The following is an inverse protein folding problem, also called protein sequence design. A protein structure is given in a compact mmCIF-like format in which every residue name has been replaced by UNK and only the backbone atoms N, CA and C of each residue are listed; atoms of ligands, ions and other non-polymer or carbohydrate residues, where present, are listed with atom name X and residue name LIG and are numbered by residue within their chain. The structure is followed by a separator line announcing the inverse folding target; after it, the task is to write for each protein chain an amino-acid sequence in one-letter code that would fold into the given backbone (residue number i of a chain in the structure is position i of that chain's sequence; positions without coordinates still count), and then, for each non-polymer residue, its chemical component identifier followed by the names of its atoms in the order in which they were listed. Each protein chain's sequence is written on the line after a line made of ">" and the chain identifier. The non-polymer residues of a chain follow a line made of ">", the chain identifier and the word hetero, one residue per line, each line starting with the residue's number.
data_IF_239517325614
#
_entry.id   IF_239517325614
#
_cell.length_a   1.000
_cell.length_b   1.000
_cell.length_c   1.000
_cell.angle_alpha   90.00
_cell.angle_beta   90.00
_cell.angle_gamma   90.00
#
_symmetry.space_group_name_H-M   'P 1'
#
loop_
_entity.id
_entity.type
_entity.pdbx_description
1 polymer ?
#
# COMPACT_ATOMS: atom_id res chain seq x y z
N UNK A 1 -29.01 -1.61 26.67
CA UNK A 1 -27.28 -2.24 26.79
C UNK A 1 -26.85 -2.94 25.89
N UNK A 2 -26.01 -2.41 25.27
CA UNK A 2 -26.24 -2.84 23.59
C UNK A 2 -24.47 -3.21 24.12
N UNK A 3 -24.38 -4.69 23.60
CA UNK A 3 -22.84 -5.32 23.65
C UNK A 3 -21.84 -4.49 22.26
N UNK A 4 -21.01 -3.89 23.13
CA UNK A 4 -19.76 -3.45 22.50
C UNK A 4 -19.29 -4.25 21.40
N UNK A 5 -19.30 -4.37 20.10
CA UNK A 5 -18.55 -5.66 19.15
C UNK A 5 -16.93 -4.93 19.45
N UNK A 6 -16.26 -5.04 20.39
CA UNK A 6 -14.78 -4.66 20.55
C UNK A 6 -14.14 -5.50 19.54
N UNK A 7 -14.00 -5.43 18.56
CA UNK A 7 -13.33 -6.27 17.77
C UNK A 7 -11.84 -6.91 18.26
N UNK A 8 -11.49 -8.13 18.11
CA UNK A 8 -10.44 -8.39 18.96
C UNK A 8 -9.15 -8.16 18.93
N UNK A 9 -8.52 -7.61 19.72
CA UNK A 9 -7.49 -7.00 19.32
C UNK A 9 -6.40 -8.05 18.17
N UNK A 10 -5.86 -7.33 16.93
CA UNK A 10 -5.18 -8.40 16.30
C UNK A 10 -3.82 -7.95 17.08
N UNK A 11 -3.03 -9.46 17.17
CA UNK A 11 -2.03 -9.87 17.63
C UNK A 11 -0.72 -9.23 17.31
N UNK A 12 -0.28 -8.53 17.69
CA UNK A 12 1.07 -7.01 17.55
C UNK A 12 2.04 -7.66 16.69
N UNK A 13 2.36 -8.93 16.74
CA UNK A 13 3.46 -9.94 15.22
C UNK A 13 2.64 -9.99 14.16
N UNK A 14 1.67 -10.53 13.87
CA UNK A 14 1.13 -11.22 12.61
C UNK A 14 0.68 -10.05 11.31
N UNK A 15 0.47 -9.09 11.98
CA UNK A 15 0.26 -7.70 11.02
C UNK A 15 1.17 -6.92 9.98
N UNK A 16 2.50 -7.71 10.79
CA UNK A 16 4.10 -6.97 9.70
C UNK A 16 3.72 -8.21 8.71
N UNK A 17 4.47 -7.38 7.23
CA UNK A 17 4.69 -8.37 6.54
C UNK A 17 3.27 -9.04 5.30
N UNK A 18 2.69 -8.69 5.25
CA UNK A 18 1.87 -9.10 4.35
C UNK A 18 2.42 -9.17 2.58
N UNK A 19 2.89 -8.10 2.30
CA UNK A 19 3.41 -7.44 1.03
C UNK A 19 4.65 -8.37 1.08
N UNK A 20 5.53 -8.92 1.98
CA UNK A 20 6.48 -9.75 2.19
C UNK A 20 6.20 -11.60 1.62
N UNK A 21 5.11 -11.45 1.85
CA UNK A 21 4.03 -12.81 1.03
C UNK A 21 3.49 -13.10 -0.43
N UNK A 22 4.39 -13.69 -1.65
CA UNK A 22 4.13 -13.83 -2.71
C UNK A 22 2.70 -13.81 -3.11
N UNK A 23 1.78 -14.43 -2.36
CA UNK A 23 0.69 -15.04 -2.35
C UNK A 23 -0.11 -14.09 -2.68
N UNK A 24 0.10 -12.60 -1.48
CA UNK A 24 -0.36 -11.54 -0.70
C UNK A 24 -0.84 -10.64 -2.19
N UNK A 25 0.26 -10.66 -3.26
CA UNK A 25 -0.38 -9.47 -4.46
C UNK A 25 -1.16 -9.92 -5.13
N UNK A 26 -1.49 -8.73 -6.07
CA UNK A 26 -2.57 -8.66 -6.99
C UNK A 26 -2.32 -10.28 -8.17
N UNK A 27 -3.32 -10.73 -8.28
CA UNK A 27 -3.12 -12.03 -9.37
C UNK A 27 -2.25 -12.06 -10.34
N UNK A 28 -2.57 -10.30 -10.99
CA UNK A 28 -1.96 -10.14 -12.42
C UNK A 28 -0.05 -9.97 -11.72
N UNK A 29 0.17 -9.60 -10.63
CA UNK A 29 1.60 -9.78 -10.18
C UNK A 29 2.34 -10.74 -9.86
N UNK A 30 1.91 -11.96 -10.30
CA UNK A 30 1.73 -13.31 -9.33
C UNK A 30 2.02 -13.84 -10.59
N UNK A 31 0.88 -13.88 -12.03
CA UNK A 31 0.69 -14.37 -12.80
C UNK A 31 1.59 -14.09 -13.96
N UNK A 32 2.32 -12.45 -13.82
CA UNK A 32 3.16 -12.65 -14.58
C UNK A 32 4.79 -12.50 -13.97
N UNK A 33 4.97 -13.41 -12.80
CA UNK A 33 5.98 -13.63 -11.99
C UNK A 33 6.90 -12.75 -11.47
N UNK A 34 6.37 -11.39 -11.26
CA UNK A 34 6.93 -10.28 -10.64
C UNK A 34 6.80 -10.30 -9.26
N UNK A 35 5.58 -10.73 -8.43
CA UNK A 35 5.20 -10.57 -6.77
C UNK A 35 6.36 -11.30 -6.39
N UNK A 36 7.42 -12.35 -6.60
CA UNK A 36 8.51 -12.73 -5.78
C UNK A 36 9.33 -11.50 -5.11
N UNK A 37 9.80 -11.00 -6.54
CA UNK A 37 10.66 -10.02 -6.43
C UNK A 37 9.95 -9.03 -6.00
N UNK A 38 8.84 -8.37 -6.08
CA UNK A 38 8.16 -7.25 -5.67
C UNK A 38 8.38 -7.28 -3.65
N UNK A 39 8.27 -8.48 -3.42
CA UNK A 39 7.96 -9.54 -1.89
C UNK A 39 9.33 -9.55 -1.56
N UNK A 40 10.14 -9.98 -2.13
CA UNK A 40 11.84 -9.88 -1.65
C UNK A 40 11.99 -8.56 -1.51
N UNK A 41 11.87 -7.46 -1.99
CA UNK A 41 12.13 -6.07 -2.30
C UNK A 41 11.54 -5.06 -0.97
N UNK A 42 10.08 -5.94 -0.77
CA UNK A 42 9.44 -5.66 0.45
C UNK A 42 10.13 -5.83 1.67
N UNK A 43 10.61 -7.02 2.06
CA UNK A 43 11.31 -7.61 2.83
C UNK A 43 12.72 -6.82 3.14
N UNK A 44 13.06 -6.73 2.03
CA UNK A 44 14.82 -5.61 2.41
C UNK A 44 14.45 -4.69 2.79
N UNK A 45 13.58 -3.77 2.25
CA UNK A 45 13.28 -2.43 2.27
C UNK A 45 12.94 -2.16 3.72
N UNK A 46 12.07 -3.28 4.27
CA UNK A 46 11.68 -3.17 5.44
C UNK A 46 12.36 -3.43 6.86
N UNK A 47 13.32 -4.48 6.61
CA UNK A 47 14.41 -4.35 7.23
C UNK A 47 15.93 -3.55 7.59
N UNK A 48 16.16 -2.93 6.35
CA UNK A 48 16.64 -1.78 6.36
C UNK A 48 15.78 -0.47 6.94
N UNK A 49 14.94 0.00 7.03
CA UNK A 49 13.83 0.44 7.56
C UNK A 49 14.16 0.62 8.83
N UNK A 50 13.96 -0.38 9.55
CA UNK A 50 13.87 -1.33 10.66
C UNK A 50 15.43 -0.48 11.61
N UNK A 51 17.01 -1.33 10.88
CA UNK A 51 17.89 -1.14 10.77
C UNK A 51 18.33 0.33 11.05
N UNK A 52 17.63 1.36 10.02
CA UNK A 52 17.63 2.76 10.46
C UNK A 52 16.74 3.64 11.52
N UNK A 53 15.94 2.77 12.21
CA UNK A 53 15.12 3.27 13.19
C UNK A 53 13.90 4.41 12.42
N UNK A 54 13.69 3.59 11.39
CA UNK A 54 12.66 4.93 10.76
C UNK A 54 11.37 3.86 11.29
N UNK A 55 10.47 4.46 10.51
CA UNK A 55 9.16 3.85 10.45
C UNK A 55 8.73 2.73 9.33
N UNK A 56 8.20 1.21 10.50
CA UNK A 56 8.36 0.14 10.05
C UNK A 56 7.74 -0.24 8.79
N UNK A 57 7.90 0.43 7.44
CA UNK A 57 7.33 0.72 6.23
C UNK A 57 8.17 0.62 5.17
N UNK A 58 8.17 -0.22 3.96
CA UNK A 58 9.34 -0.58 2.94
C UNK A 58 9.18 1.05 2.30
N UNK A 59 10.84 1.62 1.85
CA UNK A 59 11.02 3.02 1.03
C UNK A 59 11.32 2.65 -0.09
N UNK A 60 11.08 3.50 -1.01
CA UNK A 60 11.29 3.41 -2.23
C UNK A 60 12.02 4.83 -2.78
N UNK A 61 13.05 4.81 -3.53
CA UNK A 61 13.44 5.92 -4.23
C UNK A 61 12.05 6.80 -5.15
N UNK A 62 12.25 7.88 -4.84
CA UNK A 62 11.17 8.94 -5.90
C UNK A 62 11.71 8.37 -7.83
N UNK A 63 10.89 7.57 -9.02
CA UNK A 63 10.87 8.11 -9.90
C UNK A 63 10.32 8.63 -10.83
N UNK A 64 10.18 8.76 -12.06
CA UNK A 64 9.53 9.43 -13.16
C UNK A 64 8.63 8.04 -13.16
N UNK A 65 8.52 6.93 -13.60
CA UNK A 65 7.80 5.78 -14.08
C UNK A 65 7.05 5.50 -12.31
N UNK A 66 6.78 5.65 -11.41
CA UNK A 66 6.15 5.66 -10.23
C UNK A 66 5.19 6.56 -10.04
N UNK A 67 5.63 8.32 -10.55
CA UNK A 67 4.73 9.43 -10.49
C UNK A 67 4.22 9.12 -11.69
N UNK A 68 4.05 8.76 -12.84
CA UNK A 68 3.64 8.32 -13.60
C UNK A 68 2.29 7.55 -13.83
N UNK A 69 3.26 6.29 -13.10
CA UNK A 69 1.77 5.58 -12.00
C UNK A 69 0.42 6.17 -11.69
N UNK A 70 1.50 6.86 -10.58
CA UNK A 70 0.08 7.66 -9.82
C UNK A 70 -0.49 8.77 -10.54
N UNK A 71 -0.21 9.63 -11.32
CA UNK A 71 -0.94 10.08 -11.87
C UNK A 71 -1.39 9.90 -12.62
N UNK A 72 -1.75 8.70 -13.27
CA UNK A 72 -2.75 7.98 -14.30
C UNK A 72 -3.80 7.40 -13.52
N UNK A 73 -3.15 6.64 -12.17
CA UNK A 73 -4.57 6.30 -11.19
C UNK A 73 -4.65 7.85 -10.92
N UNK A 74 -4.26 8.65 -10.23
CA UNK A 74 -5.48 10.03 -10.37
C UNK A 74 -6.36 10.95 -11.85
N UNK A 75 -5.94 10.40 -12.63
CA UNK A 75 -6.46 10.76 -13.53
C UNK A 75 -7.74 9.71 -14.16
N UNK A 76 -7.67 8.52 -13.95
CA UNK A 76 -8.45 7.51 -13.25
C UNK A 76 -9.51 7.44 -12.31
N UNK A 77 -9.49 8.56 -11.79
CA UNK A 77 -10.21 9.15 -10.62
C UNK A 77 -10.09 7.46 -9.32
N UNK A 78 -9.07 7.15 -9.33
CA UNK A 78 -8.34 5.97 -8.24
C UNK A 78 -7.27 6.06 -7.75
N UNK A 79 -7.68 7.28 -7.30
CA UNK A 79 -6.72 7.63 -6.14
C UNK A 79 -7.44 8.49 -5.10
N UNK A 80 -7.02 8.47 -3.78
CA UNK A 80 -7.49 9.23 -2.87
C UNK A 80 -6.64 10.11 -2.06
N UNK A 81 -6.86 11.22 -1.74
CA UNK A 81 -5.38 12.46 -1.75
C UNK A 81 -5.85 12.36 0.28
N UNK A 82 -4.87 12.09 0.78
CA UNK A 82 -4.76 12.79 2.16
C UNK A 82 -5.16 11.30 3.41
N UNK A 83 -4.51 11.55 4.35
CA UNK A 83 -4.80 10.52 4.98
C UNK A 83 -6.47 10.47 5.78
N UNK A 84 -6.84 11.45 6.31
CA UNK A 84 -8.32 11.76 6.35
C UNK A 84 -9.30 11.09 4.95
N UNK A 85 -8.76 11.03 3.79
CA UNK A 85 -9.56 11.06 2.47
C UNK A 85 -9.33 9.25 2.81
N UNK A 86 -8.34 8.63 2.87
CA UNK A 86 -8.14 7.10 3.15
C UNK A 86 -8.67 6.90 4.24
N UNK A 87 -8.46 7.10 5.01
CA UNK A 87 -9.69 6.61 6.07
C UNK A 87 -11.40 6.51 5.75
N UNK A 88 -11.71 7.45 5.45
CA UNK A 88 -12.84 7.60 4.87
C UNK A 88 -13.25 6.48 3.51
N UNK A 89 -12.35 6.49 2.74
CA UNK A 89 -12.50 5.64 1.70
C UNK A 89 -12.57 3.85 2.16
N UNK A 90 -11.60 3.89 3.03
CA UNK A 90 -10.74 2.37 3.91
C UNK A 90 -12.01 1.75 4.42
N UNK A 91 -12.67 2.68 5.38
CA UNK A 91 -14.21 2.59 6.44
C UNK A 91 -15.19 2.30 5.66
N UNK A 92 -15.47 2.96 4.65
CA UNK A 92 -17.02 2.54 3.62
C UNK A 92 -16.54 1.56 3.04
N UNK A 93 -15.44 1.32 2.54
CA UNK A 93 -15.18 -0.28 2.03
C UNK A 93 -15.57 -1.26 3.00
N UNK A 94 -14.65 -1.09 3.75
CA UNK A 94 -15.29 -1.96 5.20
C UNK A 94 -16.62 -2.60 5.32
N UNK A 95 -17.50 -0.95 5.69
CA UNK A 95 -18.71 -1.46 5.89
C UNK A 95 -19.39 -1.73 4.60
N UNK A 96 -18.88 -2.12 3.55
CA UNK A 96 -19.55 -2.61 2.43
C UNK A 96 -19.24 -3.87 2.35
N UNK A 97 -18.32 -4.13 2.82
CA UNK A 97 -17.54 -5.89 2.20
C UNK A 97 -18.35 -6.87 3.47
N UNK A 98 -18.47 -6.17 4.67
CA UNK A 98 -19.14 -6.45 5.85
C UNK A 98 -20.73 -6.76 5.62
N UNK A 99 -21.37 -6.12 4.76
CA UNK A 99 -22.71 -5.89 4.29
C UNK A 99 -22.74 -7.46 3.54
N UNK A 100 -21.53 -7.62 2.32
CA UNK A 100 -22.49 -8.55 1.20
C UNK A 100 -21.42 -9.62 1.97
N UNK A 101 -21.18 -9.91 2.82
CA UNK A 101 -20.38 -11.31 3.25
C UNK A 101 -22.16 -11.52 4.07
N UNK A 102 -22.42 -10.67 5.30
CA UNK A 102 -23.65 -10.87 5.83
C UNK A 102 -24.83 -11.71 4.94
N UNK A 103 -25.07 -10.86 3.93
CA UNK A 103 -25.89 -11.34 2.77
C UNK A 103 -25.73 -12.40 2.10
N UNK A 104 -24.22 -13.15 2.08
CA UNK A 104 -24.36 -14.47 1.48
C UNK A 104 -24.57 -15.40 2.45
N UNK A 105 -25.52 -16.67 2.24
CA UNK A 105 -25.38 -17.73 3.17
C UNK A 105 -24.39 -18.32 3.53
N UNK A 106 -23.92 -18.84 4.86
CA UNK A 106 -23.22 -19.56 5.23
C UNK A 106 -22.84 -20.60 4.88
N UNK A 107 -22.07 -20.90 3.70
CA UNK A 107 -21.88 -21.98 2.78
C UNK A 107 -21.72 -21.81 1.31
N UNK A 108 -21.57 -20.38 0.98
CA UNK A 108 -21.50 -20.17 -0.66
C UNK A 108 -20.73 -19.01 -0.37
N UNK A 109 -18.94 -19.32 -1.07
CA UNK A 109 -18.94 -18.42 -2.16
C UNK A 109 -17.98 -17.53 -1.21
N UNK A 110 -17.28 -17.51 0.11
CA UNK A 110 -15.57 -16.96 0.10
C UNK A 110 -15.10 -17.81 -0.04
N UNK A 111 -14.21 -17.93 -1.59
CA UNK A 111 -13.56 -18.20 -1.92
C UNK A 111 -12.44 -17.62 -0.99
N UNK A 112 -11.87 -18.85 0.05
CA UNK A 112 -10.58 -18.05 1.26
C UNK A 112 -9.90 -17.23 0.42
N UNK A 113 -9.34 -17.88 -0.49
CA UNK A 113 -8.42 -17.09 -1.22
C UNK A 113 -8.41 -15.59 -1.72
N UNK A 114 -9.45 -15.16 -1.89
CA UNK A 114 -9.85 -13.89 -2.04
C UNK A 114 -10.18 -12.45 -1.09
N UNK A 115 -10.55 -13.08 0.66
CA UNK A 115 -10.29 -12.05 1.48
C UNK A 115 -8.53 -11.77 1.61
N UNK A 116 -7.80 -12.19 1.28
CA UNK A 116 -5.86 -12.70 1.91
C UNK A 116 -5.56 -11.47 0.57
N UNK A 117 -5.92 -11.06 -0.42
CA UNK A 117 -5.37 -9.98 -1.30
C UNK A 117 -5.05 -8.69 -1.08
N UNK A 118 -3.78 -7.78 -1.11
CA UNK A 118 -3.29 -6.83 -1.40
C UNK A 118 -4.01 -6.09 -2.44
N UNK A 119 -5.25 -5.31 -2.06
CA UNK A 119 -5.65 -4.58 -3.28
C UNK A 119 -5.42 -3.02 -2.47
N UNK A 120 -5.21 -2.68 -1.89
CA UNK A 120 -5.14 -1.07 -1.70
C UNK A 120 -2.80 -0.74 -1.24
N UNK A 121 -2.82 0.18 -1.74
CA UNK A 121 -1.56 0.63 -1.48
C UNK A 121 -1.66 2.51 -0.70
N UNK A 122 -0.96 2.37 0.52
CA UNK A 122 -1.16 3.63 1.02
C UNK A 122 0.10 4.20 0.31
N UNK A 123 0.47 5.29 -0.26
CA UNK A 123 1.75 5.70 -1.10
C UNK A 123 1.93 6.92 -0.22
N UNK A 124 2.83 7.40 0.90
CA UNK A 124 3.02 8.55 1.71
C UNK A 124 5.06 9.24 1.59
N UNK A 125 4.89 10.33 1.64
CA UNK A 125 5.92 11.08 2.06
C UNK A 125 6.98 10.75 2.73
N UNK A 126 8.31 11.04 2.82
CA UNK A 126 9.15 10.88 3.68
C UNK A 126 9.33 11.85 4.80
N UNK A 127 8.97 12.96 4.13
CA UNK A 127 8.95 14.45 5.53
C UNK A 127 7.92 14.77 6.21
N UNK A 128 7.23 13.53 6.13
CA UNK A 128 6.40 13.48 7.66
C UNK A 128 7.03 13.35 9.01
N UNK A 129 6.09 14.35 9.98
CA UNK A 129 6.17 14.20 11.19
C UNK A 129 6.23 12.66 12.19
N UNK A 130 6.69 12.21 13.03
CA UNK A 130 6.61 11.08 13.54
C UNK A 130 4.78 10.60 13.93
N UNK A 131 4.47 11.57 14.25
CA UNK A 131 2.88 11.82 14.54
C UNK A 131 1.89 11.38 13.87
N UNK A 132 2.40 11.85 12.60
CA UNK A 132 1.77 11.17 11.01
C UNK A 132 2.20 10.12 10.38
N UNK A 133 3.50 9.25 10.82
CA UNK A 133 3.66 7.59 10.68
C UNK A 133 2.90 7.33 12.31
N UNK A 134 2.60 7.18 13.28
CA UNK A 134 1.78 6.61 13.97
C UNK A 134 0.64 6.27 13.61
N UNK A 135 0.01 7.41 12.73
CA UNK A 135 -1.71 7.79 12.14
C UNK A 135 -1.58 6.84 11.47
N UNK A 136 -0.74 6.73 10.20
CA UNK A 136 -0.47 6.10 9.01
C UNK A 136 -0.06 4.26 9.34
N UNK A 137 0.37 3.83 10.87
CA UNK A 137 0.71 2.51 11.05
C UNK A 137 -0.81 2.59 11.70
N UNK A 138 -1.66 3.11 12.26
CA UNK A 138 -2.92 2.68 12.68
C UNK A 138 -3.78 2.67 11.75
N UNK A 139 -3.66 3.85 10.79
CA UNK A 139 -4.39 3.00 9.45
C UNK A 139 -4.15 1.29 9.06
N UNK A 140 -3.25 1.25 8.80
CA UNK A 140 -2.71 -0.01 8.12
C UNK A 140 -3.13 -1.12 9.25
N UNK A 141 -2.49 -1.27 10.62
CA UNK A 141 -3.15 -2.22 11.37
C UNK A 141 -4.63 -2.43 11.15
N UNK A 142 -5.27 -1.46 11.31
CA UNK A 142 -7.15 -1.05 10.88
C UNK A 142 -7.59 -2.20 10.01
N UNK A 143 -7.18 -2.43 8.74
CA UNK A 143 -7.02 -2.20 7.42
C UNK A 143 -5.90 -3.37 6.94
N UNK A 144 -5.39 -4.30 7.45
CA UNK A 144 -4.49 -5.04 7.43
C UNK A 144 -4.54 -6.16 6.13
N UNK A 145 -5.62 -6.60 6.21
CA UNK A 145 -6.34 -7.84 5.12
C UNK A 145 -5.91 -6.99 3.66
N UNK A 146 -6.15 -6.14 3.74
CA UNK A 146 -5.72 -5.74 2.03
C UNK A 146 -4.95 -4.23 1.38
N UNK A 147 -4.45 -3.57 2.74
CA UNK A 147 -3.50 -2.58 3.03
C UNK A 147 -2.06 -2.68 3.22
N UNK A 148 -1.24 -2.44 2.51
CA UNK A 148 0.34 -1.65 2.90
C UNK A 148 0.41 -0.40 2.65
N UNK A 149 1.62 -0.39 3.02
CA UNK A 149 1.96 1.40 2.93
C UNK A 149 3.50 1.04 2.51
N UNK A 150 3.80 2.13 1.25
CA UNK A 150 4.94 2.58 0.67
C UNK A 150 5.48 3.90 1.33
N UNK A 151 6.40 4.14 1.81
CA UNK A 151 7.08 5.58 1.75
C UNK A 151 7.79 5.85 0.54
N UNK A 152 7.50 6.87 -0.38
CA UNK A 152 8.30 7.26 -1.09
C UNK A 152 9.62 8.41 -0.99
N UNK A 153 10.39 8.39 -1.38
CA UNK A 153 11.53 9.37 -1.36
C UNK A 153 11.65 10.88 -1.92
N UNK A 154 10.70 11.71 -1.28
CA UNK A 154 10.07 12.79 -1.86
C UNK A 154 9.10 13.96 -0.75
N UNK A 155 9.34 14.76 -0.98
CA UNK A 155 8.83 15.91 0.29
C UNK A 155 6.67 15.69 -0.04
N UNK A 156 6.28 16.64 0.61
CA UNK A 156 4.70 16.73 -0.01
C UNK A 156 4.45 17.95 -1.09
N UNK A 157 5.34 18.49 -1.21
CA UNK A 157 5.57 19.33 -2.10
C UNK A 157 5.64 18.65 -3.72
N UNK A 158 6.66 18.13 -4.02
CA UNK A 158 6.87 17.62 -5.21
C UNK A 158 6.08 16.57 -5.26
N UNK A 159 5.29 15.45 -4.03
CA UNK A 159 4.42 14.76 -5.00
C UNK A 159 2.90 15.46 -4.86
N UNK A 160 2.60 16.51 -4.40
CA UNK A 160 1.02 17.00 -4.58
C UNK A 160 1.36 18.09 -5.37
N UNK A 161 2.64 18.50 -6.25
CA UNK A 161 2.45 19.22 -7.39
C UNK A 161 2.02 17.93 -8.66
N UNK A 162 3.07 17.32 -8.86
CA UNK A 162 2.75 16.39 -10.01
C UNK A 162 1.67 15.16 -9.92
N UNK A 163 0.89 15.65 -8.79
CA UNK A 163 -0.58 14.49 -8.95
C UNK A 163 -2.11 15.65 -8.57
N UNK A 164 -1.82 16.94 -8.37
CA UNK A 164 -2.70 17.55 -8.19
C UNK A 164 -2.61 18.91 -8.43
N UNK A 165 -0.97 19.67 -9.20
CA UNK A 165 -0.87 20.42 -9.95
C UNK A 165 0.22 21.82 -8.75
N UNK A 166 0.29 22.82 -9.35
CA UNK A 166 1.42 23.90 -8.79
C UNK A 166 0.75 24.14 -7.51
N UNK A 167 1.12 24.35 -6.44
CA UNK A 167 0.89 25.16 -5.21
C UNK A 167 0.71 23.80 -4.70
N UNK A 168 0.39 22.59 -5.34
CA UNK A 168 -0.75 21.31 -3.87
C UNK A 168 0.25 20.40 -3.55
N UNK A 169 0.10 20.14 -2.15
CA UNK A 169 0.17 19.36 -1.52
C UNK A 169 -0.06 17.93 -0.87
N UNK A 170 0.63 17.34 -0.84
CA UNK A 170 0.57 15.45 -0.51
C UNK A 170 1.15 14.99 0.25
N UNK A 171 0.64 14.83 1.58
CA UNK A 171 1.87 13.31 1.94
C UNK A 171 1.37 12.32 2.17
N UNK A 172 0.33 12.04 1.57
CA UNK A 172 -0.72 10.57 1.57
C UNK A 172 -1.28 10.42 0.27
N UNK A 173 -1.35 9.55 -0.21
CA UNK A 173 -2.05 9.26 -1.55
C UNK A 173 -2.49 7.69 -1.14
N UNK A 174 -3.46 6.95 -1.30
CA UNK A 174 -4.23 5.78 -1.30
C UNK A 174 -4.60 5.39 -2.79
N UNK A 175 -3.80 4.72 -3.08
CA UNK A 175 -4.05 3.87 -4.26
C UNK A 175 -5.40 2.54 -4.14
N UNK A 176 -6.86 2.97 -4.47
CA UNK A 176 -8.06 2.54 -4.22
C UNK A 176 -8.35 1.77 -4.94
N UNK A 177 -7.71 1.30 -5.92
CA UNK A 177 -8.00 0.10 -7.20
C UNK A 177 -7.00 -0.55 -7.39
N UNK A 178 -7.69 -2.22 -7.33
CA UNK A 178 -6.25 -3.14 -7.40
C UNK A 178 -5.70 -2.80 -9.10
N UNK A 179 -6.30 -2.69 -10.13
CA UNK A 179 -5.94 -2.31 -11.41
C UNK A 179 -4.86 -1.23 -11.23
N UNK A 180 -5.04 0.01 -10.34
CA UNK A 180 -3.84 1.31 -10.28
C UNK A 180 -2.85 0.13 -9.12
N UNK A 181 -2.98 -0.09 -8.47
CA UNK A 181 -2.02 -1.36 -7.38
C UNK A 181 -1.08 -1.90 -8.59
N UNK A 182 -1.63 -3.02 -9.38
CA UNK A 182 -1.35 -3.67 -10.55
C UNK A 182 0.04 -2.51 -11.42
N UNK A 183 -0.40 -1.88 -12.06
CA UNK A 183 0.09 -0.65 -12.56
C UNK A 183 1.76 -0.29 -11.84
N UNK A 184 1.33 0.17 -10.54
CA UNK A 184 2.31 0.82 -9.78
C UNK A 184 3.02 0.18 -9.19
N UNK A 185 2.59 -1.41 -9.25
CA UNK A 185 3.60 -2.70 -8.89
C UNK A 185 4.87 -2.84 -9.93
N UNK A 186 4.04 -2.68 -11.04
CA UNK A 186 4.75 -3.14 -12.53
C UNK A 186 5.97 -1.87 -12.65
N UNK A 187 5.44 -0.62 -12.40
CA UNK A 187 6.10 0.66 -12.47
C UNK A 187 7.23 0.48 -11.20
N UNK A 188 7.17 -0.12 -10.26
CA UNK A 188 8.16 -0.42 -8.88
C UNK A 188 8.75 -1.59 -9.60
N UNK A 189 8.26 -2.63 -10.24
CA UNK A 189 9.43 -3.50 -10.46
C UNK A 189 10.01 -3.54 -11.31
N UNK A 190 10.02 -2.58 -12.68
CA UNK A 190 11.32 -2.28 -13.70
C UNK A 190 12.07 -1.24 -13.05
N UNK A 191 11.76 -0.62 -11.87
CA UNK A 191 12.41 0.27 -11.33
C UNK A 191 13.44 -0.80 -10.63
N UNK A 192 13.30 -1.72 -10.01
CA UNK A 192 14.00 -2.69 -9.31
C UNK A 192 15.33 -3.69 -10.30
N UNK A 193 14.82 -3.43 -11.64
CA UNK A 193 16.10 -4.10 -12.63
C UNK A 193 17.39 -2.86 -13.10
N UNK A 194 17.10 -1.70 -12.69
CA UNK A 194 18.05 -1.31 -13.13
C UNK A 194 19.01 -0.93 -12.31
N UNK A 195 19.26 -1.21 -10.93
CA UNK A 195 20.27 -1.61 -9.79
C UNK A 195 21.28 -2.36 -10.20
N UNK A 196 21.15 -3.47 -11.06
CA UNK A 196 21.89 -4.83 -11.16
C UNK A 196 23.32 -4.20 -12.14
N UNK A 197 23.34 -3.30 -13.05
CA UNK A 197 23.97 -3.51 -14.25
C UNK A 197 25.30 -2.24 -13.90
N UNK A 198 25.22 -1.85 -12.50
CA UNK A 198 26.19 -0.53 -12.30
C UNK A 198 27.33 -1.12 -11.49
N UNK A 199 27.92 -2.84 -11.63
CA UNK A 199 28.81 -3.25 -10.39
C UNK A 199 29.47 -4.62 -11.16
N UNK A 200 29.16 -4.49 -11.77
CA UNK A 200 30.22 -5.39 -13.09
C UNK A 200 32.05 -4.87 -13.07
N UNK A 201 32.46 -5.57 -12.13
CA UNK A 201 33.84 -4.98 -12.49
C UNK A 201 34.63 -5.26 -13.71
N UNK A 202 35.62 -4.84 -14.41
CA UNK A 202 36.27 -5.54 -15.42
C UNK A 202 37.43 -6.13 -14.84
#
# INVERSE_FOLDING_TARGET
>A
MGDGDVDPPIPDGATALRATATECWPRALIASGRAERLAAYWRTSLAESAAAGLPPFARHAWSERLADALFEARRARRLVRGLEGAEAQLASEAVGLRARSRATAPGVGEAEGEASRLSRLLVVTEDGAPRFYRAVESLRRRHAGRLEVLVLACDEVRLGERLFGRGRRARAVLIAHKESLVRFGEALWSGLGEVSDSNRPE
#
